data_IF_754708435323
#
_entry.id   IF_754708435323
#
_cell.length_a   1.000
_cell.length_b   1.000
_cell.length_c   1.000
_cell.angle_alpha   90.00
_cell.angle_beta   90.00
_cell.angle_gamma   90.00
#
_symmetry.space_group_name_H-M   'P 1'
#
loop_
_entity.id
_entity.type
_entity.pdbx_description
1 polymer ?
#
# COMPACT_ATOMS: atom_id res chain seq x y z
N UNK A 1 40.79 -32.96 17.81
CA UNK A 1 41.15 -31.50 17.72
C UNK A 1 40.03 -30.90 16.58
N UNK A 2 40.32 -32.19 15.48
CA UNK A 2 39.96 -31.57 13.62
C UNK A 2 38.80 -31.80 13.69
N UNK A 3 37.74 -32.56 14.11
CA UNK A 3 36.54 -33.01 14.17
C UNK A 3 35.90 -31.97 15.15
N UNK A 4 36.27 -31.36 15.92
CA UNK A 4 35.28 -30.25 16.72
C UNK A 4 35.39 -28.83 15.65
N UNK A 5 36.65 -28.54 15.12
CA UNK A 5 36.93 -27.91 14.52
C UNK A 5 36.13 -27.60 12.64
N UNK A 6 36.13 -28.65 12.41
CA UNK A 6 35.01 -28.92 11.01
C UNK A 6 33.97 -28.55 11.93
N UNK A 7 33.23 -29.57 12.76
CA UNK A 7 31.83 -29.37 13.56
C UNK A 7 31.37 -27.71 14.00
N UNK A 8 32.40 -27.07 14.25
CA UNK A 8 32.27 -25.98 14.98
C UNK A 8 32.12 -24.76 13.67
N UNK A 9 33.36 -25.05 12.76
CA UNK A 9 32.54 -24.40 10.99
C UNK A 9 31.35 -24.50 10.26
N UNK A 10 31.06 -26.08 10.49
CA UNK A 10 29.88 -26.32 9.91
C UNK A 10 28.77 -25.40 10.49
N UNK A 11 28.44 -25.84 12.33
CA UNK A 11 27.16 -25.07 12.82
C UNK A 11 27.43 -23.48 12.31
N UNK A 12 28.46 -22.46 12.13
CA UNK A 12 28.70 -21.09 11.83
C UNK A 12 27.96 -21.32 10.43
N UNK A 13 28.42 -22.09 9.52
CA UNK A 13 27.92 -21.71 8.35
C UNK A 13 26.55 -21.98 8.39
N UNK A 14 26.01 -23.10 9.01
CA UNK A 14 24.64 -23.26 8.94
C UNK A 14 23.59 -21.93 9.22
N UNK A 15 24.87 -21.04 10.34
CA UNK A 15 24.07 -20.12 11.22
C UNK A 15 23.92 -19.38 10.22
N UNK A 16 24.85 -18.64 9.44
CA UNK A 16 24.85 -17.88 8.18
C UNK A 16 23.99 -17.84 7.33
N UNK A 17 23.69 -19.12 7.13
CA UNK A 17 22.75 -19.85 6.21
C UNK A 17 21.56 -19.63 6.15
N UNK A 18 21.04 -20.13 7.97
CA UNK A 18 19.49 -19.41 8.57
C UNK A 18 19.49 -18.32 8.50
N UNK A 19 20.65 -17.40 8.45
CA UNK A 19 20.19 -15.79 9.02
C UNK A 19 20.44 -15.40 7.62
N UNK A 20 20.82 -16.06 6.49
CA UNK A 20 20.79 -15.29 5.64
C UNK A 20 19.24 -15.66 4.49
N UNK A 21 18.95 -16.90 4.89
CA UNK A 21 17.49 -17.48 4.59
C UNK A 21 16.28 -17.68 5.30
N UNK A 22 15.42 -16.29 4.90
CA UNK A 22 14.08 -17.02 5.66
C UNK A 22 13.51 -17.43 5.77
N UNK A 23 13.93 -19.10 6.15
CA UNK A 23 12.85 -19.95 5.86
C UNK A 23 11.56 -20.23 6.82
N UNK A 24 11.24 -19.38 7.71
CA UNK A 24 10.11 -19.66 8.31
C UNK A 24 9.32 -19.03 7.35
N UNK A 25 9.64 -17.90 6.44
CA UNK A 25 8.87 -16.83 5.54
C UNK A 25 8.39 -18.23 4.76
N UNK A 26 9.55 -18.33 3.82
CA UNK A 26 9.32 -19.56 3.00
C UNK A 26 8.46 -20.87 2.90
N UNK A 27 8.22 -21.47 4.49
CA UNK A 27 7.24 -22.02 5.03
C UNK A 27 6.08 -21.89 4.84
N UNK A 28 5.65 -20.12 5.64
CA UNK A 28 4.78 -19.73 5.37
C UNK A 28 3.86 -19.42 3.95
N UNK A 29 4.88 -19.13 3.14
CA UNK A 29 4.28 -18.83 2.18
C UNK A 29 3.52 -19.82 1.46
N UNK A 30 4.58 -20.98 1.47
CA UNK A 30 4.31 -22.69 0.65
C UNK A 30 2.79 -23.03 1.41
N UNK A 31 2.77 -23.04 2.58
CA UNK A 31 1.55 -23.26 3.55
C UNK A 31 0.09 -22.42 3.10
N UNK A 32 0.29 -21.37 2.47
CA UNK A 32 -0.25 -19.82 1.89
C UNK A 32 -0.95 -20.59 0.79
N UNK A 33 -0.32 -21.19 -0.19
CA UNK A 33 -0.33 -21.74 -1.11
C UNK A 33 0.46 -20.89 -2.27
N UNK A 34 1.58 -19.94 -1.96
CA UNK A 34 1.87 -18.96 -2.62
C UNK A 34 3.26 -19.57 -3.46
N UNK A 35 3.50 -19.95 -4.40
CA UNK A 35 4.69 -20.53 -4.83
C UNK A 35 6.07 -19.71 -5.00
N UNK A 36 6.75 -19.75 -3.93
CA UNK A 36 8.09 -19.21 -4.26
C UNK A 36 9.17 -20.10 -3.67
N UNK A 37 10.19 -19.97 -4.28
CA UNK A 37 11.57 -20.72 -4.13
C UNK A 37 12.81 -20.21 -3.20
N UNK A 38 13.26 -21.24 -2.65
CA UNK A 38 14.30 -20.52 -1.11
C UNK A 38 15.29 -19.89 -2.18
N UNK A 39 15.54 -19.83 -3.25
CA UNK A 39 16.52 -19.14 -4.12
C UNK A 39 16.17 -17.96 -3.97
N UNK A 40 14.97 -18.16 -4.46
CA UNK A 40 14.15 -16.69 -4.92
C UNK A 40 14.26 -15.72 -4.13
N UNK A 41 13.73 -15.99 -2.70
CA UNK A 41 14.12 -15.30 -1.06
C UNK A 41 15.25 -14.80 -1.16
N UNK A 42 16.44 -15.58 -1.73
CA UNK A 42 17.97 -15.38 -1.13
C UNK A 42 17.91 -14.34 -2.46
N UNK A 43 17.47 -14.44 -3.49
CA UNK A 43 18.28 -13.26 -4.23
C UNK A 43 17.11 -12.07 -4.26
N UNK A 44 16.40 -12.21 -3.57
CA UNK A 44 15.46 -11.06 -3.08
C UNK A 44 16.28 -10.01 -2.00
N UNK A 45 16.91 -11.32 -1.02
CA UNK A 45 17.66 -10.51 -0.03
C UNK A 45 19.05 -9.74 -0.46
N UNK A 46 20.00 -10.30 -1.90
CA UNK A 46 20.96 -9.90 -2.77
C UNK A 46 20.46 -8.34 -3.18
N UNK A 47 19.35 -8.29 -3.64
CA UNK A 47 18.78 -7.12 -4.39
C UNK A 47 18.41 -5.91 -3.36
N UNK A 48 18.67 -5.75 -1.66
CA UNK A 48 18.24 -5.21 -1.05
C UNK A 48 16.88 -5.05 -0.40
N UNK A 49 16.06 -5.90 -1.32
CA UNK A 49 14.64 -6.60 -0.74
C UNK A 49 14.19 -6.66 -0.18
N UNK A 50 13.30 -6.97 1.11
CA UNK A 50 12.95 -7.02 2.39
C UNK A 50 12.06 -8.05 2.17
N UNK A 51 12.48 -9.63 1.98
CA UNK A 51 11.24 -10.58 1.69
C UNK A 51 10.54 -10.49 3.08
N UNK A 52 10.75 -9.93 4.27
CA UNK A 52 9.62 -10.02 5.16
C UNK A 52 8.63 -9.14 4.90
N UNK A 53 8.72 -8.11 4.00
CA UNK A 53 7.63 -6.89 3.54
C UNK A 53 6.87 -7.83 2.18
N UNK A 54 7.54 -8.32 1.06
CA UNK A 54 7.32 -8.92 -0.26
C UNK A 54 6.09 -10.15 0.37
N UNK A 55 6.83 -11.02 0.65
CA UNK A 55 5.84 -12.13 1.26
C UNK A 55 4.67 -12.30 1.70
N UNK A 56 4.76 -11.77 2.88
CA UNK A 56 3.56 -11.29 3.54
C UNK A 56 2.17 -10.63 2.81
N UNK A 57 2.77 -9.59 2.02
CA UNK A 57 2.34 -8.72 1.05
C UNK A 57 1.45 -9.63 -0.02
N UNK A 58 2.34 -10.60 -0.75
CA UNK A 58 1.85 -11.25 -1.54
C UNK A 58 1.06 -12.22 -0.99
N UNK A 59 1.19 -13.05 0.25
CA UNK A 59 0.06 -13.77 0.51
C UNK A 59 -1.15 -13.39 0.82
N UNK A 60 -1.29 -11.79 1.51
CA UNK A 60 -2.49 -11.48 1.82
C UNK A 60 -3.08 -11.31 0.74
N UNK A 61 -2.54 -10.92 -0.97
CA UNK A 61 -2.99 -10.90 -2.21
C UNK A 61 -3.63 -11.98 -2.89
N UNK A 62 -2.79 -12.82 -2.57
CA UNK A 62 -3.23 -14.12 -3.29
C UNK A 62 -4.62 -15.00 -2.25
N UNK A 63 -4.89 -14.70 -0.75
CA UNK A 63 -5.94 -14.74 -0.37
C UNK A 63 -7.02 -13.69 -0.39
N UNK A 64 -6.55 -13.00 -0.83
CA UNK A 64 -7.87 -11.92 -1.57
C UNK A 64 -8.36 -12.38 -2.86
N UNK A 65 -7.71 -13.46 -3.57
CA UNK A 65 -7.74 -13.86 -5.05
C UNK A 65 -7.19 -13.01 -6.14
N UNK A 66 -6.47 -11.91 -5.52
CA UNK A 66 -5.95 -10.91 -6.48
C UNK A 66 -4.82 -11.65 -7.00
N UNK A 67 -5.09 -11.89 -8.48
CA UNK A 67 -3.68 -12.99 -8.91
C UNK A 67 -2.87 -12.04 -9.85
N UNK A 68 -3.71 -11.19 -10.21
CA UNK A 68 -2.47 -10.37 -10.69
C UNK A 68 -1.75 -9.54 -9.96
N UNK A 69 -1.58 -9.23 -8.55
CA UNK A 69 -0.07 -9.39 -8.04
C UNK A 69 0.80 -10.38 -8.26
N UNK A 70 1.64 -10.19 -8.79
CA UNK A 70 3.11 -10.65 -8.89
C UNK A 70 4.30 -10.85 -7.96
N UNK A 71 5.14 -11.25 -7.39
CA UNK A 71 6.06 -11.15 -6.51
C UNK A 71 6.84 -10.21 -7.50
N UNK A 72 6.88 -10.05 -8.72
CA UNK A 72 7.91 -8.91 -9.60
C UNK A 72 7.74 -7.88 -9.64
N UNK A 73 6.35 -7.70 -9.23
CA UNK A 73 5.82 -6.46 -9.75
C UNK A 73 5.60 -6.01 -8.29
N UNK A 74 5.25 -6.60 -6.99
CA UNK A 74 5.64 -5.86 -5.76
C UNK A 74 7.52 -5.88 -5.66
N UNK A 75 7.98 -6.54 -6.00
CA UNK A 75 9.93 -6.27 -5.77
C UNK A 75 10.07 -5.01 -6.85
N UNK A 76 9.44 -4.39 -7.82
CA UNK A 76 9.71 -3.28 -8.67
C UNK A 76 9.00 -2.44 -8.09
N UNK A 77 8.01 -2.37 -7.63
CA UNK A 77 6.91 -1.33 -6.63
C UNK A 77 8.01 -0.87 -5.06
N UNK A 78 8.44 -1.70 -4.73
CA UNK A 78 9.74 -1.60 -3.58
C UNK A 78 10.79 -1.31 -3.65
N UNK A 79 11.64 -1.38 -4.99
CA UNK A 79 12.67 -0.75 -5.88
C UNK A 79 12.73 0.63 -6.50
N UNK A 80 11.01 0.93 -6.54
CA UNK A 80 11.09 2.77 -6.99
C UNK A 80 10.81 3.01 -5.64
N UNK A 81 10.68 2.75 -4.43
CA UNK A 81 10.68 3.57 -3.23
C UNK A 81 9.28 3.14 -2.42
N UNK A 82 8.56 2.48 -3.09
CA UNK A 82 6.92 2.42 -3.06
C UNK A 82 6.52 1.63 -1.94
N UNK A 83 5.70 1.91 -0.97
CA UNK A 83 4.79 1.70 0.34
C UNK A 83 3.88 0.08 -0.30
N UNK A 84 4.97 -1.22 -0.74
CA UNK A 84 4.27 -2.29 -0.77
C UNK A 84 3.04 -2.71 -0.02
N UNK A 85 3.08 -2.70 1.10
CA UNK A 85 2.00 -3.31 2.07
C UNK A 85 1.19 -2.36 2.17
N UNK A 86 0.68 -0.76 1.97
CA UNK A 86 -0.38 0.12 1.55
C UNK A 86 -1.26 -0.11 0.38
N UNK A 87 -0.12 -0.04 -0.47
CA UNK A 87 -0.96 -0.28 -2.32
C UNK A 87 -1.37 -1.79 -1.84
N UNK A 88 -0.82 -2.98 -1.57
CA UNK A 88 -1.61 -4.35 -1.16
C UNK A 88 -2.83 -4.45 -0.38
N UNK A 89 -2.67 -3.78 1.04
CA UNK A 89 -3.63 -3.63 1.80
C UNK A 89 -5.12 -2.77 1.04
N UNK A 90 -4.93 -1.67 0.17
CA UNK A 90 -5.55 -1.09 -0.76
C UNK A 90 -6.12 -1.51 -1.82
N UNK A 91 -5.31 -2.52 -2.02
CA UNK A 91 -6.23 -3.30 -3.47
C UNK A 91 -7.36 -4.78 -2.75
N UNK A 92 -6.61 -5.19 -1.61
CA UNK A 92 -7.53 -5.95 -1.11
C UNK A 92 -9.10 -5.79 -0.52
N UNK A 93 -9.01 -4.38 0.25
CA UNK A 93 -10.15 -3.46 0.90
C UNK A 93 -10.62 -2.78 -0.82
N UNK A 94 -10.53 -2.48 -1.70
CA UNK A 94 -10.73 -1.89 -2.93
C UNK A 94 -11.59 -3.26 -3.60
N UNK A 95 -10.98 -4.63 -3.69
CA UNK A 95 -11.97 -5.66 -3.92
C UNK A 95 -13.03 -6.19 -3.31
N UNK A 96 -12.84 -6.41 -1.71
CA UNK A 96 -13.66 -6.27 -0.55
C UNK A 96 -14.99 -5.68 -1.29
N UNK A 97 -14.52 -3.93 -1.13
CA UNK A 97 -15.66 -3.25 -1.93
C UNK A 97 -16.42 -2.96 -3.14
N UNK A 98 -15.96 -4.61 -4.01
CA UNK A 98 -15.90 -4.43 -5.44
C UNK A 98 -15.72 -2.86 -6.54
N UNK A 99 -14.95 -2.56 -6.36
CA UNK A 99 -14.07 -1.34 -6.96
C UNK A 99 -13.01 -1.82 -7.75
N UNK A 100 -13.40 -1.37 -8.78
CA UNK A 100 -12.30 -1.97 -9.99
C UNK A 100 -10.98 -1.04 -9.80
N UNK A 101 -9.97 -1.45 -8.86
CA UNK A 101 -8.49 -0.70 -8.75
C UNK A 101 -7.54 -1.53 -9.45
N UNK A 102 -6.88 -1.60 -10.81
CA UNK A 102 -5.76 -2.55 -11.37
C UNK A 102 -4.47 -1.99 -10.31
N UNK A 103 -3.63 -2.62 -10.34
CA UNK A 103 -2.65 -2.72 -9.46
C UNK A 103 -1.52 -1.46 -10.00
N UNK A 104 -1.37 -1.47 -11.16
CA UNK A 104 -0.86 -0.54 -12.03
C UNK A 104 -1.11 0.95 -11.74
N UNK A 105 -2.61 1.58 -11.06
CA UNK A 105 -3.16 2.23 -11.19
C UNK A 105 -3.04 2.73 -9.30
N UNK A 106 -3.26 1.57 -8.69
CA UNK A 106 -2.68 1.56 -6.87
C UNK A 106 -1.50 2.10 -6.97
N UNK A 107 -0.45 1.75 -7.70
CA UNK A 107 1.64 1.63 -7.89
C UNK A 107 1.75 3.12 -7.99
N UNK A 108 1.21 3.87 -9.12
CA UNK A 108 1.11 4.81 -9.87
C UNK A 108 0.71 5.78 -8.66
N UNK A 109 -0.44 6.08 -8.08
CA UNK A 109 -1.03 6.57 -6.99
C UNK A 109 0.10 6.81 -5.70
N UNK A 110 0.40 5.64 -5.33
CA UNK A 110 1.36 5.56 -4.46
C UNK A 110 2.94 6.25 -4.62
N UNK A 111 2.89 5.61 -5.95
CA UNK A 111 4.39 6.92 -6.43
C UNK A 111 4.31 8.31 -6.52
N UNK A 112 2.97 8.74 -6.74
CA UNK A 112 2.41 10.13 -6.88
C UNK A 112 2.46 10.67 -5.26
N UNK A 113 2.71 9.89 -4.76
CA UNK A 113 2.88 10.42 -3.08
C UNK A 113 1.72 10.33 -2.21
N UNK A 114 0.74 9.83 -2.84
CA UNK A 114 -0.51 10.06 -1.96
C UNK A 114 -1.08 8.17 -1.50
N UNK A 115 -1.79 8.40 -0.21
CA UNK A 115 -2.14 7.51 0.13
C UNK A 115 -3.37 6.56 -0.68
N UNK A 116 -3.38 5.80 -1.07
CA UNK A 116 -4.13 4.52 -1.67
C UNK A 116 -5.15 3.81 -1.14
N UNK A 117 -4.58 3.83 0.40
CA UNK A 117 -5.81 3.41 0.93
C UNK A 117 -6.89 4.50 1.35
N UNK A 118 -6.45 5.66 1.85
CA UNK A 118 -7.30 5.92 2.07
C UNK A 118 -8.04 6.65 0.95
N UNK A 119 -7.61 7.39 -0.31
CA UNK A 119 -8.78 7.13 -1.40
C UNK A 119 -9.52 6.27 -1.72
N UNK A 120 -8.95 4.77 -1.69
CA UNK A 120 -10.10 3.62 -1.19
C UNK A 120 -11.21 3.59 -0.42
N UNK A 121 -10.70 4.03 0.83
CA UNK A 121 -11.80 4.60 2.05
C UNK A 121 -12.86 5.65 1.79
N UNK A 122 -12.39 6.69 1.56
CA UNK A 122 -13.00 7.99 0.83
C UNK A 122 -14.29 7.59 -0.16
N UNK A 123 -13.52 6.49 -1.20
CA UNK A 123 -14.49 6.22 -1.74
C UNK A 123 -15.78 5.66 -1.41
N UNK A 124 -15.28 4.35 -0.63
CA UNK A 124 -16.23 3.85 0.16
C UNK A 124 -17.26 4.53 0.65
N UNK A 125 -16.67 5.31 1.94
CA UNK A 125 -17.28 6.21 3.24
C UNK A 125 -16.73 7.72 2.75
N UNK A 126 -18.13 8.06 2.02
CA UNK A 126 -17.93 9.73 2.00
C UNK A 126 -17.53 10.09 3.20
N UNK A 127 -16.36 11.26 2.95
CA UNK A 127 -15.85 12.28 3.95
C UNK A 127 -16.55 13.57 4.18
N UNK A 128 -17.29 14.15 5.43
CA UNK A 128 -18.58 15.12 5.41
C UNK A 128 -17.39 16.25 6.25
N UNK A 129 -16.72 17.22 5.16
CA UNK A 129 -16.35 17.94 5.59
C UNK A 129 -17.20 19.46 5.91
N UNK A 130 -16.86 20.37 7.20
CA UNK A 130 -17.73 21.03 7.64
C UNK A 130 -16.68 22.39 7.12
N UNK A 131 -17.33 23.17 6.04
CA UNK A 131 -16.74 24.67 5.71
C UNK A 131 -16.67 25.16 6.83
N UNK A 132 -15.36 26.60 7.48
CA UNK A 132 -15.93 27.40 8.17
C UNK A 132 -16.72 28.59 7.87
N UNK A 133 -17.17 29.06 8.65
CA UNK A 133 -18.50 29.93 8.98
C UNK A 133 -17.68 31.51 7.75
N UNK A 134 -18.66 31.86 6.68
CA UNK A 134 -18.18 32.79 5.87
C UNK A 134 -19.12 33.92 6.52
N UNK A 135 -19.50 34.92 6.69
CA UNK A 135 -19.84 36.56 7.11
C UNK A 135 -19.94 37.23 5.67
N UNK A 136 -20.84 37.21 5.36
CA UNK A 136 -20.81 38.23 3.87
C UNK A 136 -22.20 39.28 4.28
N UNK A 137 -22.25 40.76 4.34
CA UNK A 137 -23.19 42.16 4.19
C UNK A 137 -23.84 42.06 3.09
N UNK A 138 -25.24 42.08 3.01
CA UNK A 138 -26.30 41.90 2.65
C UNK A 138 -26.16 43.58 2.03
N UNK A 139 -27.05 43.72 0.65
CA UNK A 139 -26.59 45.53 0.21
C UNK A 139 -27.80 46.67 1.15
N UNK A 140 -28.76 45.97 2.13
CA UNK A 140 -29.85 46.31 3.04
C UNK A 140 -29.03 46.47 4.33
N UNK A 141 -27.30 46.18 4.48
CA UNK A 141 -26.60 46.03 5.95
C UNK A 141 -26.48 45.03 6.95
N UNK A 142 -27.94 43.95 6.27
CA UNK A 142 -28.19 42.85 7.29
C UNK A 142 -26.59 41.78 6.97
N UNK A 143 -25.47 41.42 7.66
CA UNK A 143 -24.75 40.18 8.13
C UNK A 143 -25.80 38.96 7.94
N UNK A 144 -25.30 38.29 7.04
CA UNK A 144 -25.11 37.02 6.82
C UNK A 144 -24.25 36.04 6.83
N UNK A 145 -24.39 35.21 8.24
CA UNK A 145 -23.60 34.01 8.01
C UNK A 145 -23.56 32.83 7.93
N UNK A 146 -23.42 32.26 6.53
CA UNK A 146 -23.21 31.08 6.29
C UNK A 146 -22.33 29.77 6.66
N UNK A 147 -22.81 28.62 6.82
CA UNK A 147 -21.90 27.60 7.27
C UNK A 147 -22.72 26.08 6.31
N UNK A 148 -21.57 25.78 6.04
CA UNK A 148 -22.23 24.71 4.94
C UNK A 148 -21.64 23.30 5.35
N UNK A 149 -22.27 21.82 5.00
CA UNK A 149 -21.46 20.68 5.26
C UNK A 149 -21.57 20.20 3.82
N UNK A 150 -20.22 19.93 3.34
CA UNK A 150 -20.01 19.25 2.21
C UNK A 150 -19.36 18.07 2.26
N UNK A 151 -20.64 16.73 1.44
CA UNK A 151 -19.75 15.51 1.52
C UNK A 151 -19.07 15.15 0.14
N UNK A 152 -17.83 14.87 0.19
CA UNK A 152 -16.87 14.70 -0.27
C UNK A 152 -16.96 12.85 -0.69
N UNK A 153 -17.06 12.45 -2.27
CA UNK A 153 -16.19 10.95 -2.33
C UNK A 153 -15.04 11.34 -3.44
N UNK A 154 -14.19 10.23 -2.80
CA UNK A 154 -12.78 10.36 -4.05
C UNK A 154 -13.61 9.44 -5.52
N UNK A 155 -13.49 9.81 -6.18
CA UNK A 155 -13.55 9.35 -7.68
C UNK A 155 -11.60 8.50 -7.96
N UNK A 156 -11.41 7.43 -7.55
CA UNK A 156 -10.48 6.65 -7.68
C UNK A 156 -9.48 6.30 -9.11
N UNK A 157 -10.53 6.10 -10.09
CA UNK A 157 -10.02 6.64 -11.49
C UNK A 157 -9.80 8.18 -11.93
N UNK A 158 -9.92 8.63 -11.44
CA UNK A 158 -9.47 10.37 -11.58
C UNK A 158 -8.22 10.76 -10.81
N UNK A 159 -8.02 10.24 -9.77
CA UNK A 159 -7.25 10.41 -8.34
C UNK A 159 -5.87 10.99 -8.86
N UNK A 160 -5.62 9.95 -10.24
CA UNK A 160 -4.00 10.51 -10.83
C UNK A 160 -4.18 12.02 -11.59
N UNK A 161 -3.64 13.27 -11.22
CA UNK A 161 -3.51 14.21 -11.60
C UNK A 161 -5.27 14.80 -11.27
N UNK A 162 -5.79 14.72 -10.09
CA UNK A 162 -6.87 15.21 -9.40
C UNK A 162 -6.05 16.10 -8.34
N UNK A 163 -7.15 17.00 -8.56
CA UNK A 163 -6.61 18.40 -6.75
C UNK A 163 -7.41 17.34 -5.60
N UNK A 164 -6.30 18.11 -5.01
CA UNK A 164 -6.18 17.50 -3.52
C UNK A 164 -7.30 17.45 -2.94
N UNK A 165 -7.79 17.40 -1.14
CA UNK A 165 -8.76 18.03 -0.76
C UNK A 165 -8.80 19.28 -0.19
N UNK A 166 -6.91 19.63 0.38
CA UNK A 166 -7.33 21.38 0.05
C UNK A 166 -7.24 22.21 -0.67
N UNK A 167 -6.96 21.69 -2.50
CA UNK A 167 -7.76 22.50 -3.41
C UNK A 167 -8.65 23.02 -3.57
N UNK A 168 -9.71 21.78 -3.01
CA UNK A 168 -11.29 21.56 -3.24
C UNK A 168 -11.98 22.92 -2.38
N UNK A 169 -11.42 22.93 -1.22
CA UNK A 169 -11.95 23.86 -0.55
C UNK A 169 -11.42 25.43 -0.60
N UNK A 170 -10.38 25.77 -1.90
CA UNK A 170 -10.00 27.01 -1.98
C UNK A 170 -10.86 27.67 -3.23
N UNK A 171 -11.62 26.48 -4.03
CA UNK A 171 -12.32 27.18 -5.43
C UNK A 171 -13.71 27.58 -4.52
N UNK A 172 -14.23 26.81 -3.53
CA UNK A 172 -15.63 26.97 -2.52
C UNK A 172 -15.68 28.53 -2.10
N UNK A 173 -14.49 29.04 -1.58
CA UNK A 173 -14.30 30.14 -1.04
C UNK A 173 -14.12 32.09 -2.25
N UNK A 174 -14.10 31.53 -3.34
CA UNK A 174 -14.46 32.49 -4.25
C UNK A 174 -15.71 32.80 -4.91
#
# INVERSE_FOLDING_TARGET
MVIAVVALGAIVLLSIFFHFVPFFLWLSAKVSGVKISLIQLFLMRIRNVPPGIIVPSLIEAHKAGLRTVTRDNLEAHYMTGGHVQRVVHALVSASKANIDLSFEKATAIDLAGRDVFEAVQTSVNPKVIDTPPVAAVAKNGIQLIAKARVTVRANIHQLVGGAGEDLSLIHISE
#
